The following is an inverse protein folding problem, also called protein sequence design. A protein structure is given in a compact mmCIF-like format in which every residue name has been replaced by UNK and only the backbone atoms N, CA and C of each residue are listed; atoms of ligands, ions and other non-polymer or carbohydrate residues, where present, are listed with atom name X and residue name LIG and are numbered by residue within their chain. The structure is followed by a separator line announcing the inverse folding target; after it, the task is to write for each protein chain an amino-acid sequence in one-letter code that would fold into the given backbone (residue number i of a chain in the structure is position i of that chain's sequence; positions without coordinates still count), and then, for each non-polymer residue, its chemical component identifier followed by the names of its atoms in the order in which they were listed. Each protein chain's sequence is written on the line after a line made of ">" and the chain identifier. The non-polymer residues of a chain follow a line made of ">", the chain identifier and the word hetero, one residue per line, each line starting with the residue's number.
data_IF_550151815932
#
_entry.id   IF_550151815932
#
_cell.length_a   1.000
_cell.length_b   1.000
_cell.length_c   1.000
_cell.angle_alpha   90.00
_cell.angle_beta   90.00
_cell.angle_gamma   90.00
#
_symmetry.space_group_name_H-M   'P 1'
#
loop_
_entity.id
_entity.type
_entity.pdbx_description
1 polymer ?
#
# COMPACT_ATOMS: atom_id res chain seq x y z
N UNK A 1 41.50 48.86 22.52
CA UNK A 1 41.13 47.99 23.45
C UNK A 1 40.51 47.94 24.33
N UNK A 2 39.73 48.98 25.06
CA UNK A 2 38.85 49.26 26.07
C UNK A 2 37.57 48.62 25.25
N UNK A 3 37.37 49.33 23.96
CA UNK A 3 35.92 49.36 23.22
C UNK A 3 35.65 47.84 22.83
N UNK A 4 36.48 46.95 22.33
CA UNK A 4 36.84 45.66 22.28
C UNK A 4 36.08 45.13 23.29
N UNK A 5 36.95 44.65 24.08
CA UNK A 5 36.77 44.12 25.75
C UNK A 5 34.82 44.25 26.09
N UNK A 6 34.61 45.66 26.14
CA UNK A 6 33.08 45.87 26.26
C UNK A 6 32.02 45.47 25.05
N UNK A 7 32.57 45.40 23.93
CA UNK A 7 31.74 45.14 22.82
C UNK A 7 31.79 43.47 22.99
N UNK A 8 32.68 42.63 23.45
CA UNK A 8 32.74 41.48 23.52
C UNK A 8 31.77 40.85 25.05
N UNK A 9 31.91 41.50 26.07
CA UNK A 9 30.90 41.47 27.27
C UNK A 9 29.39 41.78 26.96
N UNK A 10 29.02 42.74 26.37
CA UNK A 10 27.82 43.39 25.42
C UNK A 10 27.21 41.69 24.45
N UNK A 11 28.25 41.54 24.03
CA UNK A 11 28.03 40.16 22.85
C UNK A 11 27.26 39.23 23.89
N UNK A 12 27.90 38.37 24.87
CA UNK A 12 28.05 37.34 25.22
C UNK A 12 26.67 37.66 26.33
N UNK A 13 26.63 38.57 26.45
CA UNK A 13 25.57 39.04 27.57
C UNK A 13 23.98 38.87 26.94
N UNK A 14 23.97 39.70 25.76
CA UNK A 14 23.01 39.60 24.89
C UNK A 14 22.52 38.30 24.16
N UNK A 15 23.97 37.23 23.76
CA UNK A 15 23.36 36.10 23.77
C UNK A 15 23.12 34.94 24.83
N UNK A 16 23.22 35.30 25.94
CA UNK A 16 23.26 34.84 26.82
C UNK A 16 21.54 34.85 27.26
N UNK A 17 21.23 36.35 27.30
CA UNK A 17 19.38 36.18 27.55
C UNK A 17 18.74 35.93 26.55
N UNK A 18 19.33 36.48 25.22
CA UNK A 18 18.76 35.68 23.96
C UNK A 18 18.78 34.13 23.80
N UNK A 19 19.62 33.57 24.11
CA UNK A 19 19.65 31.63 24.63
C UNK A 19 18.27 31.49 25.78
N UNK A 20 18.45 31.88 26.80
CA UNK A 20 17.39 31.83 27.99
C UNK A 20 15.90 32.25 27.42
N UNK A 21 15.75 33.28 26.51
CA UNK A 21 14.27 33.44 26.07
C UNK A 21 13.64 32.72 24.87
N UNK A 22 14.85 31.45 24.10
CA UNK A 22 14.77 30.71 23.57
C UNK A 22 14.15 29.49 24.37
N UNK A 23 14.71 28.93 25.54
CA UNK A 23 14.58 28.15 26.05
C UNK A 23 13.29 27.25 26.25
N UNK A 24 11.95 27.82 26.26
CA UNK A 24 10.61 27.47 26.46
C UNK A 24 10.60 26.47 24.79
N UNK A 25 11.07 27.09 23.53
CA UNK A 25 11.20 26.60 22.89
C UNK A 25 11.72 24.79 22.55
N UNK A 26 12.80 25.05 22.95
CA UNK A 26 13.70 24.01 23.03
C UNK A 26 13.87 22.86 23.75
N UNK A 27 13.11 23.40 25.03
CA UNK A 27 12.21 22.24 26.09
C UNK A 27 10.69 21.73 25.24
N UNK A 28 10.11 22.22 24.72
CA UNK A 28 8.87 22.05 24.08
C UNK A 28 9.19 20.93 22.96
N UNK A 29 10.38 21.63 21.97
CA UNK A 29 10.86 20.50 20.90
C UNK A 29 11.36 19.09 21.44
N UNK A 30 12.17 19.30 22.71
CA UNK A 30 12.50 18.12 23.54
C UNK A 30 11.29 17.17 23.78
N UNK A 31 10.40 17.47 24.71
CA UNK A 31 8.92 16.72 24.37
C UNK A 31 8.42 16.29 23.77
N UNK A 32 8.12 17.17 22.56
CA UNK A 32 7.68 16.59 21.12
C UNK A 32 8.25 15.62 20.77
N UNK A 33 9.59 15.48 20.77
CA UNK A 33 10.42 14.60 20.00
C UNK A 33 10.58 13.19 20.88
N UNK A 34 10.59 13.53 22.20
CA UNK A 34 10.27 12.52 23.32
C UNK A 34 8.40 11.69 22.86
N UNK A 35 7.65 12.44 22.93
CA UNK A 35 6.70 12.21 22.84
C UNK A 35 6.62 11.39 21.54
N UNK A 36 6.63 12.10 20.13
CA UNK A 36 7.07 11.36 18.58
C UNK A 36 7.58 9.88 19.08
N UNK A 37 8.92 9.46 19.80
CA UNK A 37 9.81 8.59 20.12
C UNK A 37 8.76 7.58 20.31
N UNK A 38 8.04 7.95 21.86
CA UNK A 38 6.93 6.77 22.57
C UNK A 38 5.48 6.20 21.98
N UNK A 39 5.23 7.40 21.00
CA UNK A 39 3.98 6.70 19.87
C UNK A 39 4.66 6.12 19.20
N UNK A 40 5.83 6.30 18.17
CA UNK A 40 6.52 5.43 17.48
C UNK A 40 6.70 4.10 18.02
N UNK A 41 7.41 4.01 19.62
CA UNK A 41 7.34 2.83 19.60
C UNK A 41 6.30 1.81 20.26
N UNK A 42 5.65 2.56 20.68
CA UNK A 42 4.25 1.80 21.32
C UNK A 42 3.52 1.27 19.58
N UNK A 43 3.22 2.33 19.05
CA UNK A 43 2.13 2.14 17.37
C UNK A 43 3.78 0.72 16.83
N UNK A 44 4.57 0.09 16.86
CA UNK A 44 5.59 -0.59 16.36
C UNK A 44 5.20 -2.00 17.12
N UNK A 45 4.86 -1.80 18.88
CA UNK A 45 4.81 -3.05 19.30
C UNK A 45 3.47 -3.58 18.99
N UNK A 46 2.36 -2.67 19.13
CA UNK A 46 1.02 -2.93 18.14
C UNK A 46 1.14 -3.51 17.30
N UNK A 47 1.73 -2.97 16.19
CA UNK A 47 2.17 -3.69 14.35
C UNK A 47 2.72 -4.97 14.67
N UNK A 48 3.82 -5.49 15.40
CA UNK A 48 4.01 -6.44 15.49
C UNK A 48 3.38 -7.47 16.09
N UNK A 49 2.81 -6.82 17.38
CA UNK A 49 1.66 -8.33 17.97
C UNK A 49 0.57 -8.37 16.69
N UNK A 50 0.37 -7.61 15.70
CA UNK A 50 -0.58 -7.54 14.84
C UNK A 50 -0.56 -8.75 13.97
N UNK A 51 0.59 -8.24 13.31
CA UNK A 51 1.62 -9.48 12.03
C UNK A 51 1.61 -10.85 13.14
N UNK A 52 2.00 -11.01 13.86
CA UNK A 52 2.25 -12.25 14.58
C UNK A 52 0.60 -13.00 14.37
N UNK A 53 -0.07 -12.27 15.01
CA UNK A 53 -1.50 -12.91 15.18
C UNK A 53 -2.34 -13.05 13.99
N UNK A 54 -2.19 -12.16 12.89
CA UNK A 54 -2.08 -12.25 11.32
C UNK A 54 -1.41 -13.46 11.05
N UNK A 55 -0.01 -14.30 11.30
CA UNK A 55 0.62 -14.99 10.76
C UNK A 55 0.52 -16.54 11.30
N UNK A 56 -0.04 -16.27 13.02
CA UNK A 56 -0.63 -17.60 13.36
C UNK A 56 -1.82 -18.11 12.85
N UNK A 57 -2.71 -17.80 12.63
CA UNK A 57 -4.13 -18.03 11.95
C UNK A 57 -4.91 -16.91 10.72
N UNK A 58 -4.10 -17.10 9.72
CA UNK A 58 -4.72 -16.29 8.66
C UNK A 58 -5.47 -16.28 7.90
N UNK A 59 -6.28 -17.38 8.63
CA UNK A 59 -8.11 -18.06 8.25
C UNK A 59 -8.89 -17.21 8.71
N UNK A 60 -8.36 -17.01 10.29
CA UNK A 60 -9.41 -16.12 11.00
C UNK A 60 -9.85 -15.03 11.12
N UNK A 61 -8.37 -14.39 10.62
CA UNK A 61 -8.54 -12.86 10.05
C UNK A 61 -8.50 -12.42 8.92
N UNK A 62 -9.41 -13.39 7.98
CA UNK A 62 -9.77 -12.67 6.72
C UNK A 62 -11.39 -11.65 6.83
N UNK A 63 -10.32 -10.71 6.36
CA UNK A 63 -11.74 -9.63 6.01
C UNK A 63 -12.74 -9.76 5.70
N UNK A 64 -14.28 -9.88 6.31
CA UNK A 64 -15.28 -9.77 5.34
C UNK A 64 -15.96 -9.45 4.26
N UNK A 65 -15.91 -9.88 3.19
CA UNK A 65 -15.22 -9.75 1.39
C UNK A 65 -16.84 -9.70 0.75
N UNK A 66 -17.20 -8.35 0.64
CA UNK A 66 -18.14 -8.78 -0.12
C UNK A 66 -18.03 -9.51 -1.44
N UNK A 67 -17.00 -9.70 -1.89
CA UNK A 67 -16.93 -10.47 -3.11
C UNK A 67 -16.90 -12.21 -2.85
N UNK A 68 -16.91 -13.08 -3.57
CA UNK A 68 -17.09 -14.29 -3.29
C UNK A 68 -15.61 -14.72 -3.49
N UNK A 69 -15.04 -14.20 -4.54
CA UNK A 69 -13.84 -14.37 -4.60
C UNK A 69 -13.17 -13.08 -5.47
N UNK A 70 -11.54 -13.04 -4.44
CA UNK A 70 -10.65 -12.00 -5.35
C UNK A 70 -9.64 -12.64 -4.72
N UNK A 71 -8.69 -11.88 -5.91
CA UNK A 71 -7.15 -12.26 -6.11
C UNK A 71 -6.66 -12.00 -7.29
N UNK A 72 -4.77 -12.41 -7.87
CA UNK A 72 -5.11 -12.10 -8.63
C UNK A 72 -4.90 -13.15 -10.06
N UNK A 73 -5.22 -12.46 -11.14
CA UNK A 73 -5.31 -13.69 -11.94
C UNK A 73 -4.05 -13.04 -13.56
N UNK A 74 -3.56 -13.60 -13.88
CA UNK A 74 -2.90 -13.58 -15.22
C UNK A 74 -4.11 -14.15 -16.53
N UNK A 75 -4.12 -12.99 -17.21
CA UNK A 75 -4.92 -12.80 -17.89
C UNK A 75 -4.52 -12.54 -19.90
N UNK A 76 -4.36 -13.13 -20.29
CA UNK A 76 -3.64 -13.34 -21.99
C UNK A 76 -4.57 -12.40 -22.69
N UNK A 77 -3.69 -11.68 -22.90
CA UNK A 77 -3.90 -10.54 -24.30
C UNK A 77 -3.53 -10.80 -25.15
N UNK A 78 -3.87 -10.45 -26.29
CA UNK A 78 -3.35 -11.05 -27.74
C UNK A 78 -2.88 -9.31 -28.58
N UNK A 79 -1.51 -9.39 -28.62
CA UNK A 79 -0.49 -8.12 -29.20
C UNK A 79 -1.20 -8.42 -30.95
N UNK A 80 -1.16 -7.24 -31.13
CA UNK A 80 -0.38 -7.29 -32.74
C UNK A 80 0.22 -7.52 -33.52
N UNK A 81 0.04 -8.32 -34.41
CA UNK A 81 1.66 -8.96 -35.18
C UNK A 81 2.37 -8.08 -34.91
N UNK A 82 3.77 -8.33 -35.17
CA UNK A 82 4.35 -9.47 -35.16
C UNK A 82 4.51 -10.10 -33.63
N UNK A 83 3.89 -9.87 -32.57
CA UNK A 83 4.18 -9.75 -30.79
C UNK A 83 3.57 -11.12 -30.25
N UNK A 84 2.46 -11.92 -31.03
CA UNK A 84 1.86 -13.13 -30.71
C UNK A 84 0.98 -12.79 -29.41
N UNK A 85 0.84 -13.23 -28.07
CA UNK A 85 0.22 -12.96 -27.23
C UNK A 85 0.92 -13.12 -25.41
N UNK A 86 0.56 -11.87 -24.98
CA UNK A 86 1.69 -12.01 -23.55
C UNK A 86 0.16 -12.30 -22.23
N UNK A 87 1.10 -12.59 -21.16
CA UNK A 87 0.05 -12.86 -19.54
C UNK A 87 0.10 -11.49 -19.02
N UNK A 88 -0.79 -10.63 -18.60
CA UNK A 88 -0.97 -9.40 -18.03
C UNK A 88 -1.10 -9.85 -16.24
N UNK A 89 -0.82 -9.79 -15.26
CA UNK A 89 -1.17 -9.77 -14.12
C UNK A 89 -2.40 -8.28 -13.50
N UNK A 90 -3.40 -9.10 -12.98
CA UNK A 90 -4.81 -8.21 -13.15
C UNK A 90 -4.95 -8.98 -11.61
N UNK A 91 -5.33 -7.97 -10.58
CA UNK A 91 -6.42 -8.13 -9.53
C UNK A 91 -8.06 -8.26 -9.60
N UNK A 92 -8.22 -9.42 -9.74
CA UNK A 92 -9.54 -9.44 -10.31
C UNK A 92 -10.76 -9.98 -9.34
N UNK A 93 -11.96 -9.36 -8.95
CA UNK A 93 -12.94 -9.62 -7.99
C UNK A 93 -14.36 -10.00 -8.63
N UNK A 94 -14.99 -11.15 -7.58
CA UNK A 94 -16.36 -11.68 -8.49
C UNK A 94 -17.07 -11.46 -7.30
N UNK A 95 -18.34 -10.75 -7.67
CA UNK A 95 -19.20 -10.78 -6.52
C UNK A 95 -20.73 -12.11 -7.29
N UNK A 96 -20.68 -12.88 -6.87
CA UNK A 96 -21.43 -13.75 -7.25
C UNK A 96 -23.26 -13.42 -7.61
N UNK A 97 -23.95 -12.74 -6.08
CA UNK A 97 -24.95 -12.06 -6.43
C UNK A 97 -25.40 -11.19 -7.63
N UNK A 98 -24.49 -10.62 -8.00
CA UNK A 98 -24.51 -9.38 -9.33
C UNK A 98 -23.99 -10.42 -10.47
N UNK A 99 -23.42 -11.92 -10.22
CA UNK A 99 -22.69 -12.02 -11.35
C UNK A 99 -21.78 -11.05 -12.09
N UNK A 100 -21.27 -10.03 -11.15
CA UNK A 100 -20.22 -8.83 -11.34
C UNK A 100 -18.67 -9.20 -11.40
N UNK A 101 -17.85 -9.28 -12.70
CA UNK A 101 -16.37 -9.13 -12.35
C UNK A 101 -15.97 -7.76 -12.59
N UNK A 102 -14.87 -7.89 -11.97
CA UNK A 102 -14.04 -6.76 -11.97
C UNK A 102 -12.71 -6.51 -12.04
N UNK A 103 -12.35 -6.11 -12.90
CA UNK A 103 -10.35 -6.33 -13.03
C UNK A 103 -10.00 -5.16 -13.16
N UNK A 104 -8.65 -5.46 -12.19
CA UNK A 104 -7.93 -3.49 -12.17
C UNK A 104 -6.54 -4.08 -12.70
N UNK A 105 -5.98 -3.93 -13.99
CA UNK A 105 -3.93 -3.50 -14.28
C UNK A 105 -3.18 -3.61 -13.27
N UNK A 106 -2.43 -5.07 -13.24
CA UNK A 106 -1.51 -4.27 -11.81
C UNK A 106 -0.17 -4.06 -12.43
N UNK A 107 0.03 -2.91 -11.73
CA UNK A 107 1.24 -2.25 -12.18
C UNK A 107 1.72 -1.83 -11.02
N UNK A 108 3.58 -2.61 -10.83
CA UNK A 108 4.15 -2.80 -9.63
C UNK A 108 5.22 -1.49 -9.68
N UNK A 109 4.70 -0.07 -10.51
CA UNK A 109 5.70 1.36 -10.32
C UNK A 109 4.38 1.86 -9.59
N UNK A 110 2.72 1.77 -9.42
CA UNK A 110 1.85 2.35 -9.28
C UNK A 110 1.27 3.16 -7.92
N UNK A 111 2.42 2.57 -6.81
CA UNK A 111 2.42 2.48 -5.71
C UNK A 111 1.28 2.24 -4.78
N UNK A 112 0.20 1.61 -5.14
CA UNK A 112 -0.97 1.12 -4.58
C UNK A 112 -2.20 1.83 -5.52
N UNK A 113 -1.73 2.55 -6.27
CA UNK A 113 -3.35 3.09 -7.04
C UNK A 113 -4.17 2.41 -8.13
N UNK A 114 -4.72 2.25 -7.78
CA UNK A 114 -5.92 1.33 -8.78
C UNK A 114 -6.04 1.89 -10.15
N UNK A 115 -5.76 1.76 -11.06
CA UNK A 115 -5.75 2.16 -12.11
C UNK A 115 -7.28 2.25 -12.64
N UNK A 116 -8.08 1.96 -13.80
CA UNK A 116 -9.11 2.43 -14.54
C UNK A 116 -9.34 0.72 -14.56
N UNK A 117 -10.36 0.22 -14.11
CA UNK A 117 -10.44 -0.96 -14.31
C UNK A 117 -11.47 -1.61 -15.12
N UNK A 118 -11.61 -2.70 -15.99
CA UNK A 118 -12.38 -3.49 -16.64
C UNK A 118 -13.47 -4.04 -16.14
N UNK A 119 -14.83 -3.63 -16.33
CA UNK A 119 -15.89 -4.36 -15.30
C UNK A 119 -16.70 -5.00 -16.55
N UNK A 120 -17.13 -6.42 -16.04
CA UNK A 120 -18.40 -6.89 -16.90
C UNK A 120 -19.27 -8.09 -16.35
N UNK A 121 -20.08 -8.48 -16.53
CA UNK A 121 -21.04 -9.51 -16.53
C UNK A 121 -20.69 -11.05 -17.04
N UNK A 122 -20.31 -12.21 -15.42
CA UNK A 122 -20.10 -13.09 -16.27
C UNK A 122 -21.33 -13.86 -16.41
N UNK A 123 -21.27 -14.57 -17.91
CA UNK A 123 -22.09 -15.50 -18.19
C UNK A 123 -21.75 -16.83 -17.89
N UNK A 124 -20.82 -17.54 -17.89
CA UNK A 124 -19.98 -18.65 -17.80
C UNK A 124 -18.49 -18.46 -17.70
N UNK A 125 -18.13 -19.52 -16.95
CA UNK A 125 -16.53 -19.88 -16.38
C UNK A 125 -16.51 -21.90 -16.81
N UNK A 126 -15.96 -21.53 -17.50
CA UNK A 126 -15.11 -23.25 -17.94
C UNK A 126 -13.75 -23.39 -17.94
N UNK A 127 -13.60 -24.37 -16.60
CA UNK A 127 -11.73 -25.04 -16.52
C UNK A 127 -11.58 -25.78 -17.78
N UNK A 128 -10.23 -25.21 -18.09
CA UNK A 128 -9.80 -25.73 -19.14
C UNK A 128 -8.58 -26.77 -18.85
N UNK A 129 -8.79 -28.18 -20.12
CA UNK A 129 -7.67 -28.85 -19.89
C UNK A 129 -6.26 -28.95 -19.68
N UNK A 130 -5.18 -29.53 -18.96
CA UNK A 130 -3.84 -28.73 -18.44
C UNK A 130 -3.65 -29.56 -20.18
N UNK A 131 -3.83 -29.86 -20.72
CA UNK A 131 -3.19 -30.71 -22.20
C UNK A 131 -3.74 -29.92 -23.21
N UNK A 132 -4.44 -28.39 -22.83
CA UNK A 132 -4.97 -27.72 -23.66
C UNK A 132 -3.87 -26.27 -24.40
N UNK A 133 -3.33 -26.28 -22.73
CA UNK A 133 -2.13 -25.24 -23.00
C UNK A 133 -1.19 -25.21 -21.92
N UNK A 134 0.01 -24.94 -22.18
CA UNK A 134 1.24 -24.73 -21.57
C UNK A 134 1.19 -24.30 -20.18
N UNK A 135 -0.03 -24.19 -19.65
CA UNK A 135 -0.04 -23.54 -18.30
C UNK A 135 -1.35 -23.79 -17.42
N UNK A 136 -0.96 -24.18 -16.17
CA UNK A 136 -1.62 -25.06 -15.27
C UNK A 136 -2.68 -23.47 -14.40
N UNK A 137 -3.48 -24.97 -13.89
CA UNK A 137 -4.73 -23.46 -13.55
C UNK A 137 -5.92 -22.40 -14.39
N UNK A 138 -5.84 -22.66 -15.14
CA UNK A 138 -6.49 -22.00 -16.22
C UNK A 138 -7.63 -22.19 -16.57
N UNK A 139 -8.70 -21.37 -16.78
CA UNK A 139 -10.29 -21.38 -16.72
C UNK A 139 -10.49 -20.19 -18.03
N UNK A 140 -11.68 -20.30 -19.05
CA UNK A 140 -11.95 -18.98 -19.47
C UNK A 140 -13.15 -18.62 -18.93
N UNK A 141 -13.92 -16.81 -19.11
CA UNK A 141 -14.67 -16.47 -18.85
C UNK A 141 -15.23 -16.26 -20.38
N UNK A 142 -16.77 -16.02 -20.10
CA UNK A 142 -17.65 -15.82 -21.04
C UNK A 142 -17.95 -14.71 -20.85
N UNK A 143 -18.23 -13.54 -21.35
CA UNK A 143 -18.64 -12.23 -20.46
C UNK A 143 -20.45 -12.26 -21.05
N UNK A 144 -21.29 -11.84 -20.65
CA UNK A 144 -22.54 -11.37 -21.54
C UNK A 144 -22.87 -10.16 -22.44
N UNK A 145 -22.45 -9.61 -22.05
CA UNK A 145 -22.40 -8.16 -22.94
C UNK A 145 -21.07 -8.02 -23.89
N UNK A 146 -20.15 -8.52 -24.55
CA UNK A 146 -19.13 -8.74 -25.28
C UNK A 146 -19.17 -9.22 -26.37
#
# INVERSE_FOLDING_TARGET
>A
MLSFFQGMFTFYHQGHELSKDFNHYKMELQINIQNTRNRFEGTRSEVEELMNKIRQNPKDHKRASQFTAEGYLYVQEKRPAPFGSSWVKHYCMYRKTAKKFNMIPFEHRSGGKLGDGEVFFLKECTKRYTDSIDRRFCFDIEAADR
#
